data_IF_143242982562
#
_entry.id   IF_143242982562
#
_cell.length_a   1.000
_cell.length_b   1.000
_cell.length_c   1.000
_cell.angle_alpha   90.00
_cell.angle_beta   90.00
_cell.angle_gamma   90.00
#
_symmetry.space_group_name_H-M   'P 1'
#
loop_
_entity.id
_entity.type
_entity.pdbx_description
1 polymer ?
#
# COMPACT_ATOMS: atom_id res chain seq x y z
N UNK A 1 4.91 61.19 31.46
CA UNK A 1 5.16 59.47 31.70
C UNK A 1 3.83 58.96 31.87
N UNK A 2 3.50 58.75 30.53
CA UNK A 2 2.22 57.64 30.28
C UNK A 2 2.58 56.11 30.06
N UNK A 3 2.50 55.16 30.64
CA UNK A 3 3.15 53.65 30.82
C UNK A 3 1.86 52.92 29.70
N UNK A 4 2.14 52.80 28.78
CA UNK A 4 1.24 51.83 28.09
C UNK A 4 1.49 50.31 28.83
N UNK A 5 0.34 49.78 29.29
CA UNK A 5 -0.02 48.43 29.58
C UNK A 5 0.28 47.52 28.49
N UNK A 6 0.97 46.91 27.79
CA UNK A 6 0.90 45.74 27.24
C UNK A 6 -0.13 44.12 27.73
N UNK A 7 -1.10 44.02 27.65
CA UNK A 7 -1.72 42.85 27.90
C UNK A 7 -1.35 41.75 27.07
N UNK A 8 0.17 40.99 27.13
CA UNK A 8 -0.14 39.52 26.61
C UNK A 8 -0.82 38.49 26.91
N UNK A 9 -2.04 38.47 26.33
CA UNK A 9 -2.21 36.90 26.76
C UNK A 9 -2.15 35.99 25.67
N UNK A 10 -0.78 35.61 26.68
CA UNK A 10 -0.26 34.02 26.05
C UNK A 10 -0.94 33.08 26.70
N UNK A 11 -1.97 32.16 25.69
CA UNK A 11 -2.08 30.96 25.64
C UNK A 11 -1.51 30.15 25.52
N UNK A 12 -0.66 29.60 26.76
CA UNK A 12 -0.15 28.51 26.68
C UNK A 12 -1.01 26.92 26.34
N UNK A 13 -1.05 26.52 24.89
CA UNK A 13 -1.59 25.62 24.73
C UNK A 13 -1.34 24.51 24.97
N UNK A 14 -1.77 23.73 26.38
CA UNK A 14 -0.58 22.24 26.78
C UNK A 14 -1.10 21.75 25.57
N UNK A 15 -0.17 21.44 24.87
CA UNK A 15 0.06 20.01 24.29
C UNK A 15 0.15 19.01 24.54
N UNK A 16 -1.07 18.64 24.97
CA UNK A 16 -1.64 17.02 25.08
C UNK A 16 -1.24 16.50 24.20
N UNK A 17 -0.33 15.45 23.99
CA UNK A 17 0.14 14.25 23.02
C UNK A 17 -1.10 13.58 22.93
N UNK A 18 -1.62 14.06 21.79
CA UNK A 18 -3.13 13.78 21.47
C UNK A 18 -2.81 12.28 20.81
N UNK A 19 -3.85 11.37 22.32
CA UNK A 19 -3.75 10.29 21.96
C UNK A 19 -4.61 9.18 20.33
N UNK A 20 -3.72 8.40 19.66
CA UNK A 20 -4.23 7.90 18.80
C UNK A 20 -4.87 6.51 19.24
N UNK A 21 -5.02 5.90 20.65
CA UNK A 21 -5.15 4.83 21.06
C UNK A 21 -7.13 4.48 20.92
N UNK A 22 -7.12 3.68 19.84
CA UNK A 22 -8.58 3.32 19.72
C UNK A 22 -8.82 2.48 19.17
N UNK A 23 -10.25 1.64 18.68
CA UNK A 23 -10.39 0.61 17.62
C UNK A 23 -10.90 1.31 16.57
N UNK A 24 -10.21 1.13 15.48
CA UNK A 24 -10.64 1.58 14.26
C UNK A 24 -11.38 0.25 13.44
N UNK A 25 -12.61 1.08 12.52
CA UNK A 25 -13.02 0.12 11.18
C UNK A 25 -12.95 0.46 10.21
N UNK A 26 -12.54 0.00 9.11
CA UNK A 26 -12.57 0.35 7.94
C UNK A 26 -13.87 0.60 7.14
N UNK A 27 -14.14 1.80 6.98
CA UNK A 27 -15.24 2.11 6.06
C UNK A 27 -14.47 2.46 4.53
N UNK A 28 -13.69 2.71 4.23
CA UNK A 28 -13.21 3.30 2.44
C UNK A 28 -11.67 2.45 2.93
N UNK A 29 -10.80 2.22 1.64
CA UNK A 29 -9.51 1.87 1.23
C UNK A 29 -9.13 2.67 0.07
N UNK A 30 -8.31 2.61 -0.83
CA UNK A 30 -7.67 3.10 -2.19
C UNK A 30 -6.24 2.53 -1.99
N UNK A 31 -6.20 1.38 -3.01
CA UNK A 31 -4.58 1.04 -2.91
C UNK A 31 -4.66 1.01 -4.45
N UNK A 32 -3.33 1.18 -4.63
CA UNK A 32 -2.36 1.64 -5.73
C UNK A 32 -1.34 0.92 -6.21
N UNK A 33 -1.38 0.11 -7.37
CA UNK A 33 -0.37 -1.06 -7.29
C UNK A 33 0.71 -0.27 -8.91
N UNK A 34 1.39 0.29 -8.68
CA UNK A 34 2.10 -0.07 -9.86
C UNK A 34 3.31 -0.98 -10.23
N UNK A 35 3.41 -1.64 -11.16
CA UNK A 35 4.04 -2.71 -11.01
C UNK A 35 5.56 -2.06 -12.09
N UNK A 36 6.59 -2.05 -11.72
CA UNK A 36 7.76 -1.73 -12.32
C UNK A 36 8.93 -3.42 -12.36
N UNK A 37 9.50 -3.10 -14.21
CA UNK A 37 10.37 -4.17 -14.37
C UNK A 37 11.45 -3.49 -13.80
N UNK A 38 12.20 -4.89 -12.67
CA UNK A 38 13.43 -4.78 -12.34
C UNK A 38 14.31 -5.60 -12.73
N UNK A 39 15.85 -5.48 -12.08
CA UNK A 39 16.84 -6.77 -12.80
C UNK A 39 16.33 -7.81 -11.67
N UNK A 40 16.41 -8.98 -12.80
CA UNK A 40 16.57 -10.08 -12.51
C UNK A 40 17.68 -10.62 -11.66
N UNK A 41 17.73 -10.75 -10.16
CA UNK A 41 19.03 -11.17 -9.25
C UNK A 41 19.35 -12.36 -9.04
N UNK A 42 17.64 -12.90 -8.02
CA UNK A 42 17.11 -14.33 -7.24
C UNK A 42 16.95 -15.32 -8.45
N UNK A 43 17.51 -16.46 -7.63
CA UNK A 43 17.20 -17.82 -8.33
C UNK A 43 15.70 -17.86 -8.47
N UNK A 44 14.73 -17.49 -7.56
CA UNK A 44 13.78 -17.05 -7.79
C UNK A 44 12.73 -16.62 -9.00
N UNK A 45 13.67 -15.40 -9.87
CA UNK A 45 13.17 -15.01 -11.04
C UNK A 45 13.71 -16.19 -12.03
N UNK A 46 13.80 -17.61 -12.24
CA UNK A 46 13.87 -18.18 -12.49
C UNK A 46 12.69 -18.39 -14.18
N UNK A 47 11.73 -17.98 -13.91
CA UNK A 47 10.54 -17.86 -15.17
C UNK A 47 10.37 -17.02 -15.04
N UNK A 48 11.27 -15.64 -14.80
CA UNK A 48 10.63 -14.17 -15.09
C UNK A 48 11.69 -14.25 -16.92
N UNK A 49 10.72 -13.23 -17.41
CA UNK A 49 11.36 -12.11 -18.70
C UNK A 49 10.71 -11.01 -18.70
N UNK A 50 11.63 -10.22 -19.37
CA UNK A 50 11.29 -9.05 -19.41
C UNK A 50 10.00 -9.04 -21.05
N UNK A 51 9.75 -9.65 -21.64
CA UNK A 51 8.82 -9.99 -22.79
C UNK A 51 7.68 -10.62 -22.14
N UNK A 52 6.39 -9.87 -22.65
CA UNK A 52 5.46 -10.24 -22.10
C UNK A 52 4.78 -10.67 -23.74
N UNK A 53 4.58 -12.12 -23.30
CA UNK A 53 4.42 -13.63 -24.77
C UNK A 53 2.68 -13.53 -24.62
N UNK A 54 2.30 -13.62 -26.12
CA UNK A 54 1.23 -13.77 -26.47
C UNK A 54 1.17 -15.48 -27.13
N UNK A 55 0.69 -16.43 -26.27
CA UNK A 55 0.68 -17.75 -26.26
C UNK A 55 -0.50 -18.00 -26.37
N UNK A 56 -0.97 -19.44 -27.58
CA UNK A 56 -2.02 -19.96 -28.30
C UNK A 56 -1.59 -21.38 -28.54
N UNK A 57 -2.86 -22.16 -27.78
CA UNK A 57 -4.59 -21.60 -27.46
C UNK A 57 -3.57 -21.49 -25.87
N UNK A 58 -2.55 -22.00 -25.66
CA UNK A 58 -2.53 -21.43 -23.93
C UNK A 58 -0.49 -21.25 -23.84
N UNK A 59 -0.52 -20.66 -22.55
CA UNK A 59 0.93 -20.56 -22.22
C UNK A 59 1.47 -21.67 -22.07
N UNK A 60 1.37 -23.06 -21.42
CA UNK A 60 1.00 -24.06 -21.10
C UNK A 60 1.71 -25.09 -21.86
N UNK A 61 1.00 -24.99 -23.22
CA UNK A 61 1.08 -25.85 -24.48
C UNK A 61 1.26 -24.74 -25.43
N UNK A 62 2.02 -23.81 -25.81
CA UNK A 62 1.91 -22.99 -27.20
C UNK A 62 1.86 -23.80 -28.36
N UNK A 63 1.07 -23.57 -29.50
CA UNK A 63 1.18 -23.58 -30.77
C UNK A 63 1.94 -22.75 -31.51
N UNK A 64 1.44 -21.47 -31.06
CA UNK A 64 2.11 -20.51 -31.80
C UNK A 64 2.28 -19.33 -30.43
N UNK A 65 3.65 -18.66 -30.81
CA UNK A 65 4.30 -17.73 -29.75
C UNK A 65 4.89 -16.56 -29.92
N UNK A 66 3.98 -15.37 -29.50
CA UNK A 66 5.06 -13.85 -30.12
C UNK A 66 5.03 -12.91 -29.05
N UNK A 67 6.22 -12.10 -29.18
CA UNK A 67 6.26 -11.17 -28.14
C UNK A 67 5.28 -10.18 -28.19
N UNK A 68 4.42 -9.94 -27.30
CA UNK A 68 3.36 -8.60 -27.40
C UNK A 68 3.95 -7.18 -27.11
N UNK A 69 5.28 -7.07 -25.98
CA UNK A 69 5.23 -5.87 -25.68
C UNK A 69 7.35 -6.38 -25.09
N UNK A 70 7.77 -5.50 -24.78
CA UNK A 70 9.69 -5.89 -24.24
C UNK A 70 9.27 -4.56 -23.42
N UNK A 71 9.68 -5.02 -22.14
CA UNK A 71 10.74 -3.85 -21.07
C UNK A 71 11.38 -3.57 -21.04
N UNK A 72 12.30 -2.62 -20.53
CA UNK A 72 13.09 -2.45 -19.93
C UNK A 72 13.47 -2.27 -18.63
N UNK A 73 14.56 -2.79 -17.65
CA UNK A 73 14.64 -2.39 -16.07
C UNK A 73 14.29 -0.69 -15.93
N UNK A 74 13.34 -0.35 -15.08
CA UNK A 74 12.99 0.61 -14.74
C UNK A 74 11.35 0.88 -15.62
N UNK A 75 11.08 0.38 -16.55
CA UNK A 75 10.20 0.63 -16.95
C UNK A 75 8.61 0.25 -16.21
N UNK A 76 7.83 0.87 -16.34
CA UNK A 76 6.17 1.06 -15.66
C UNK A 76 5.61 -0.05 -16.39
N UNK A 77 5.27 -1.83 -16.25
CA UNK A 77 4.51 -2.29 -16.82
C UNK A 77 3.28 -2.04 -16.61
N UNK A 78 2.54 -2.04 -15.49
CA UNK A 78 1.48 -1.50 -15.46
C UNK A 78 0.77 -0.99 -14.14
N UNK A 79 -0.29 -0.37 -14.49
CA UNK A 79 -0.77 0.47 -12.66
C UNK A 79 -2.75 -0.23 -12.59
N UNK A 80 -2.75 -0.60 -11.52
CA UNK A 80 -3.79 -1.60 -10.66
C UNK A 80 -4.03 -0.40 -9.49
N UNK A 81 -5.36 0.26 -9.84
CA UNK A 81 -6.37 0.98 -9.13
C UNK A 81 -7.43 0.31 -8.20
N UNK A 82 -7.13 -0.07 -7.06
CA UNK A 82 -8.53 -0.55 -6.11
C UNK A 82 -9.20 0.29 -5.61
N UNK A 83 -10.19 1.16 -5.78
CA UNK A 83 -11.02 1.86 -5.36
C UNK A 83 -12.22 1.62 -4.63
N UNK A 84 -11.69 0.81 -3.32
CA UNK A 84 -13.08 1.02 -2.26
C UNK A 84 -13.47 2.15 -1.98
N UNK A 85 -14.47 3.06 -2.19
CA UNK A 85 -14.50 4.16 -1.82
C UNK A 85 -15.73 4.64 -1.01
N UNK A 86 -16.64 3.30 -0.39
CA UNK A 86 -17.35 3.45 0.71
C UNK A 86 -17.99 1.78 0.83
N UNK A 87 -18.54 1.48 1.84
CA UNK A 87 -18.97 0.60 2.71
C UNK A 87 -19.11 -0.66 1.63
N UNK A 88 -20.28 -0.50 0.93
CA UNK A 88 -20.62 -1.44 -0.43
C UNK A 88 -19.91 -2.01 -1.57
N UNK A 89 -18.88 -0.30 -1.52
CA UNK A 89 -17.80 -1.44 -2.34
C UNK A 89 -17.02 -2.30 -1.56
N UNK A 90 -16.31 -2.40 -0.58
CA UNK A 90 -15.80 -3.28 0.57
C UNK A 90 -16.76 -4.94 0.84
N UNK A 91 -17.79 -4.10 0.39
CA UNK A 91 -18.87 -5.77 1.06
C UNK A 91 -19.16 -6.50 -0.11
N UNK A 92 -18.73 -6.10 -1.19
CA UNK A 92 -19.40 -6.50 -2.99
C UNK A 92 -18.55 -6.60 -3.51
N UNK A 93 -16.97 -6.82 -3.39
CA UNK A 93 -15.20 -6.65 -3.72
C UNK A 93 -15.74 -7.88 -4.28
N UNK A 94 -15.17 -8.17 -5.50
CA UNK A 94 -15.32 -9.60 -6.37
C UNK A 94 -14.66 -10.61 -5.95
N UNK A 95 -13.63 -10.35 -5.07
CA UNK A 95 -12.44 -11.15 -4.44
C UNK A 95 -12.73 -11.42 -3.47
N UNK A 96 -13.86 -10.91 -2.72
CA UNK A 96 -14.15 -11.33 -1.22
C UNK A 96 -14.56 -9.59 -0.32
N UNK A 97 -15.00 -10.11 0.86
CA UNK A 97 -15.57 -8.74 1.34
C UNK A 97 -13.81 -8.18 1.97
N UNK A 98 -14.08 -6.74 2.10
CA UNK A 98 -13.09 -6.12 2.54
C UNK A 98 -13.31 -5.65 4.06
N UNK A 99 -12.84 -6.44 5.44
CA UNK A 99 -13.74 -5.56 6.37
C UNK A 99 -12.19 -5.44 7.63
N UNK A 100 -11.66 -4.33 7.65
CA UNK A 100 -10.29 -4.35 8.90
C UNK A 100 -10.92 -3.80 9.81
N UNK A 101 -10.37 -4.11 11.33
CA UNK A 101 -10.76 -4.04 12.23
C UNK A 101 -9.59 -3.76 13.27
N UNK A 102 -8.97 -2.54 13.25
CA UNK A 102 -7.42 -2.16 14.16
C UNK A 102 -7.43 -1.93 15.17
N UNK A 103 -7.30 -2.11 16.36
CA UNK A 103 -6.48 -1.04 17.66
C UNK A 103 -5.29 -0.68 17.85
N UNK A 104 -5.56 0.35 17.67
CA UNK A 104 -4.08 1.07 18.13
C UNK A 104 -4.23 1.63 19.58
N UNK A 105 -2.63 1.26 20.07
CA UNK A 105 -2.40 1.78 21.38
C UNK A 105 -1.32 2.60 21.58
N UNK A 106 -1.66 3.37 22.44
CA UNK A 106 -0.30 4.66 22.83
C UNK A 106 1.20 4.08 22.97
N UNK A 107 1.45 2.72 23.22
CA UNK A 107 2.92 1.85 23.35
C UNK A 107 3.27 1.84 22.25
N UNK A 108 3.10 2.16 21.50
CA UNK A 108 3.78 1.75 19.61
C UNK A 108 2.81 0.37 19.28
N UNK A 109 2.42 -0.18 19.65
CA UNK A 109 1.29 -1.45 19.70
C UNK A 109 0.25 -1.49 18.71
N UNK A 110 -0.08 -2.22 17.73
CA UNK A 110 -1.25 -2.17 17.08
C UNK A 110 -1.75 -4.15 16.86
N UNK A 111 -3.21 -4.17 17.14
CA UNK A 111 -3.56 -5.56 16.54
C UNK A 111 -4.34 -4.96 15.49
N UNK A 112 -4.64 -6.15 14.87
CA UNK A 112 -5.15 -6.35 13.42
C UNK A 112 -6.38 -7.45 14.14
N UNK A 113 -7.46 -7.25 14.86
CA UNK A 113 -8.45 -8.11 15.51
C UNK A 113 -8.95 -9.41 14.39
N UNK A 114 -9.41 -10.23 15.12
CA UNK A 114 -9.95 -11.75 14.66
C UNK A 114 -11.49 -11.42 13.85
N UNK A 115 -11.34 -11.86 12.75
CA UNK A 115 -12.59 -11.82 11.44
C UNK A 115 -11.83 -10.47 10.74
N UNK A 116 -11.19 -10.17 10.65
CA UNK A 116 -10.89 -9.22 10.01
C UNK A 116 -10.10 -9.61 8.70
N UNK A 117 -10.04 -8.80 7.70
CA UNK A 117 -10.48 -9.27 5.81
C UNK A 117 -9.32 -8.27 5.30
N UNK A 118 -8.03 -8.28 4.44
CA UNK A 118 -7.55 -7.31 4.15
C UNK A 118 -7.10 -7.76 2.38
N UNK A 119 -7.24 -6.50 1.74
CA UNK A 119 -7.18 -7.57 0.33
C UNK A 119 -5.29 -7.30 -0.03
N UNK A 120 -4.79 -8.60 -1.10
CA UNK A 120 -3.67 -8.49 -1.25
C UNK A 120 -3.46 -9.26 -2.64
N UNK A 121 -2.46 -9.73 -3.19
CA UNK A 121 -2.69 -10.03 -4.59
C UNK A 121 -1.92 -11.52 -4.45
N UNK A 122 -2.09 -12.43 -5.19
CA UNK A 122 -1.62 -14.06 -5.06
C UNK A 122 -1.03 -14.44 -6.40
N UNK A 123 -0.20 -15.02 -6.88
CA UNK A 123 -0.10 -15.98 -8.12
C UNK A 123 -1.01 -17.17 -8.64
N UNK A 124 -1.41 -17.33 -9.74
CA UNK A 124 -1.91 -18.14 -9.10
C UNK A 124 -1.77 -18.84 -11.02
N UNK A 125 -1.45 -20.50 -11.40
CA UNK A 125 -0.66 -20.19 -13.11
C UNK A 125 -0.22 -19.41 -13.51
N UNK A 126 0.61 -18.90 -13.09
CA UNK A 126 1.56 -17.36 -13.36
C UNK A 126 1.11 -16.24 -13.75
N UNK A 127 -0.34 -15.88 -13.11
CA UNK A 127 -1.44 -15.04 -13.31
C UNK A 127 -1.08 -14.63 -11.58
N UNK A 128 -1.55 -12.98 -11.95
CA UNK A 128 -1.29 -11.94 -10.24
C UNK A 128 -3.11 -12.24 -10.33
N UNK A 129 -3.53 -12.23 -9.56
CA UNK A 129 -4.79 -12.23 -9.46
C UNK A 129 -5.10 -11.44 -7.76
N UNK A 130 -5.62 -11.05 -7.43
CA UNK A 130 -6.55 -10.52 -6.20
C UNK A 130 -7.39 -11.35 -5.45
N UNK A 131 -6.98 -11.34 -4.01
CA UNK A 131 -7.87 -12.08 -3.14
C UNK A 131 -7.87 -11.53 -2.01
N UNK A 132 -8.65 -11.83 -0.78
CA UNK A 132 -8.70 -11.28 0.30
C UNK A 132 -9.04 -12.21 1.54
N UNK A 133 -7.90 -12.73 1.70
CA UNK A 133 -7.54 -13.64 2.84
C UNK A 133 -7.83 -13.08 4.41
N UNK A 134 -8.16 -13.96 5.40
CA UNK A 134 -8.60 -13.58 6.82
C UNK A 134 -7.30 -12.76 7.45
N UNK A 135 -6.97 -11.97 7.91
CA UNK A 135 -5.88 -11.25 8.73
C UNK A 135 -6.13 -11.04 10.19
N UNK A 136 -4.81 -11.19 10.96
CA UNK A 136 -5.48 -11.41 12.27
C UNK A 136 -3.94 -11.21 12.89
N UNK A 137 -3.75 -10.23 13.69
CA UNK A 137 -1.69 -10.16 14.01
C UNK A 137 -1.96 -8.69 15.04
N UNK A 138 -0.18 -9.23 15.70
CA UNK A 138 -0.33 -8.05 16.73
C UNK A 138 1.30 -7.66 16.36
N UNK A 139 0.96 -6.19 15.74
CA UNK A 139 2.51 -5.86 15.10
C UNK A 139 2.46 -4.33 15.64
N UNK A 140 3.97 -3.72 15.35
CA UNK A 140 4.24 -2.13 15.89
C UNK A 140 4.33 -1.18 15.13
N UNK A 141 4.06 -0.01 15.92
CA UNK A 141 4.03 1.20 15.16
C UNK A 141 4.87 2.23 16.16
N UNK A 142 5.52 3.69 15.02
CA UNK A 142 5.82 4.46 15.38
C UNK A 142 5.44 5.82 14.72
N UNK A 143 5.45 6.90 15.77
CA UNK A 143 5.79 8.60 15.21
C UNK A 143 7.18 8.84 14.70
N UNK A 144 7.87 8.18 15.30
CA UNK A 144 9.44 8.24 14.78
C UNK A 144 10.05 9.29 16.01
N UNK A 145 9.55 9.52 17.30
CA UNK A 145 9.48 10.01 17.79
C UNK A 145 9.44 11.77 17.88
N UNK A 146 8.71 11.99 16.98
CA UNK A 146 8.21 13.34 16.20
C UNK A 146 6.77 13.79 17.07
N UNK A 147 6.75 14.94 17.71
CA UNK A 147 5.25 15.43 17.68
C UNK A 147 4.31 15.85 16.68
N UNK A 148 2.70 15.47 16.92
CA UNK A 148 1.82 15.30 16.36
C UNK A 148 1.79 17.02 15.89
N UNK A 149 1.43 17.77 15.06
CA UNK A 149 0.92 18.71 14.77
C UNK A 149 -0.46 18.81 15.05
N UNK A 150 -1.20 19.99 15.98
CA UNK A 150 -2.51 19.86 16.36
C UNK A 150 -3.33 21.42 15.86
N UNK A 151 -4.25 21.46 15.44
CA UNK A 151 -5.40 22.06 15.02
C UNK A 151 -6.44 22.50 15.80
N UNK A 152 -6.10 23.39 16.88
CA UNK A 152 -6.96 23.73 18.00
C UNK A 152 -8.55 24.41 17.42
N UNK A 153 -8.68 24.74 15.89
CA UNK A 153 -9.92 25.14 15.31
C UNK A 153 -10.81 24.33 14.91
N UNK A 154 -9.71 23.36 14.23
CA UNK A 154 -10.53 22.23 13.22
C UNK A 154 -10.57 20.98 14.44
N UNK A 155 -10.08 20.93 15.43
CA UNK A 155 -10.24 19.58 16.15
C UNK A 155 -9.61 18.46 15.27
N UNK A 156 -8.10 18.74 14.66
CA UNK A 156 -7.47 17.45 13.79
C UNK A 156 -6.25 18.00 15.01
N UNK A 157 -5.62 16.14 14.34
CA UNK A 157 -3.76 16.21 14.24
C UNK A 157 -3.62 15.40 13.39
N UNK A 158 -1.77 15.82 12.91
CA UNK A 158 -1.28 15.31 11.83
C UNK A 158 -0.33 14.43 12.47
N UNK A 159 0.35 13.45 11.98
CA UNK A 159 1.46 12.72 12.73
C UNK A 159 1.97 11.94 11.88
N UNK A 160 3.62 11.69 11.37
CA UNK A 160 4.04 11.04 10.78
C UNK A 160 3.38 9.68 11.39
N UNK A 161 3.36 8.42 10.58
CA UNK A 161 3.25 6.99 10.97
C UNK A 161 3.44 6.08 10.16
N UNK A 162 4.35 5.00 11.19
CA UNK A 162 5.21 4.11 10.73
C UNK A 162 4.81 3.06 11.13
N UNK A 163 5.13 1.36 10.39
CA UNK A 163 4.91 0.62 10.86
C UNK A 163 6.44 -0.55 10.72
N UNK A 164 6.75 -0.78 11.74
CA UNK A 164 8.25 -1.80 12.32
C UNK A 164 7.95 -2.83 12.50
N UNK A 165 7.02 -3.33 12.90
CA UNK A 165 6.57 -4.94 12.69
C UNK A 165 5.05 -5.37 12.27
N UNK A 166 5.37 -6.24 11.41
CA UNK A 166 3.91 -6.84 10.66
C UNK A 166 3.64 -7.69 9.30
N UNK A 167 3.13 -8.64 9.81
CA UNK A 167 2.80 -9.27 8.40
C UNK A 167 2.47 -9.29 8.11
N UNK A 168 1.26 -8.04 7.66
CA UNK A 168 -0.18 -8.18 6.65
C UNK A 168 0.37 -6.70 6.07
N UNK A 169 1.18 -5.37 6.91
CA UNK A 169 1.16 -4.67 6.53
C UNK A 169 2.65 -3.91 5.96
N UNK A 170 3.29 -3.64 5.19
CA UNK A 170 4.66 -3.21 4.84
C UNK A 170 5.21 -1.87 5.93
N UNK A 171 6.64 -2.43 5.90
CA UNK A 171 7.02 -1.68 6.83
C UNK A 171 7.22 -0.15 5.86
N UNK A 172 7.03 0.87 7.05
CA UNK A 172 7.62 2.49 6.78
C UNK A 172 7.90 3.54 7.62
N UNK A 173 8.63 4.15 7.22
CA UNK A 173 8.96 5.51 8.17
C UNK A 173 8.06 6.55 8.25
N UNK A 174 7.80 7.14 9.57
CA UNK A 174 7.03 7.95 10.25
C UNK A 174 8.29 9.30 9.61
N UNK A 175 7.49 10.25 8.71
CA UNK A 175 7.95 11.77 8.79
C UNK A 175 7.64 12.66 9.79
N UNK A 176 8.67 13.73 9.88
CA UNK A 176 8.52 14.79 10.65
C UNK A 176 7.25 15.41 9.87
N UNK A 177 6.76 15.91 10.86
CA UNK A 177 5.15 16.59 10.46
C UNK A 177 4.88 17.53 11.81
N UNK A 178 6.05 17.84 12.33
CA UNK A 178 5.32 18.63 13.53
C UNK A 178 5.36 20.44 13.01
N UNK A 179 6.34 20.47 12.17
CA UNK A 179 5.95 21.97 11.75
C UNK A 179 4.72 21.97 11.18
N UNK A 180 3.86 21.28 10.86
CA UNK A 180 2.40 21.26 10.33
C UNK A 180 2.27 21.59 8.68
N UNK A 181 3.04 21.61 8.15
CA UNK A 181 3.65 21.46 6.63
C UNK A 181 2.97 19.93 6.86
N UNK A 182 2.40 19.77 4.98
CA UNK A 182 1.97 18.39 4.28
C UNK A 182 3.59 17.87 3.89
N UNK A 183 4.20 17.62 5.15
CA UNK A 183 5.80 17.61 5.17
C UNK A 183 6.27 17.50 4.36
N UNK A 184 6.65 19.14 3.83
CA UNK A 184 7.43 19.70 3.00
C UNK A 184 7.39 19.32 1.60
N UNK A 185 6.23 18.62 0.96
CA UNK A 185 6.11 17.86 -0.07
C UNK A 185 5.85 17.05 -0.74
N UNK A 186 5.25 16.38 0.42
CA UNK A 186 5.00 14.50 0.75
C UNK A 186 4.25 13.83 -0.62
N UNK A 187 3.87 15.09 -1.25
CA UNK A 187 2.81 15.02 -2.39
C UNK A 187 2.76 15.83 -3.36
N UNK A 188 4.44 16.28 -3.50
CA UNK A 188 4.63 17.45 -4.90
C UNK A 188 5.77 15.73 -5.74
N UNK A 189 5.08 16.25 -7.25
CA UNK A 189 6.15 15.38 -8.02
C UNK A 189 7.67 15.97 -7.77
N UNK A 190 8.73 14.89 -8.13
CA UNK A 190 9.98 14.92 -7.35
C UNK A 190 10.03 15.30 -6.05
N UNK A 191 9.38 14.54 -4.90
CA UNK A 191 9.32 15.17 -3.78
C UNK A 191 10.46 14.55 -3.09
N UNK A 192 11.30 14.88 -1.94
CA UNK A 192 12.41 13.74 -0.88
C UNK A 192 11.72 12.83 -0.72
N UNK A 193 10.55 12.43 -0.90
CA UNK A 193 9.57 11.19 -0.10
C UNK A 193 9.73 10.18 -1.48
N UNK A 194 9.60 10.92 -2.44
CA UNK A 194 9.13 10.05 -3.78
C UNK A 194 10.68 8.67 -3.70
N UNK A 195 10.11 7.21 -4.09
CA UNK A 195 10.98 6.52 -3.84
C UNK A 195 11.16 6.22 -2.32
N UNK A 196 10.84 6.60 -1.20
CA UNK A 196 10.53 6.34 0.44
C UNK A 196 9.66 5.98 1.00
N UNK A 197 9.99 4.62 1.60
CA UNK A 197 8.48 4.20 1.96
C UNK A 197 8.21 5.45 3.84
N UNK A 198 7.40 5.48 3.57
CA UNK A 198 6.74 6.51 4.64
C UNK A 198 4.97 6.51 4.64
N UNK A 199 4.49 6.69 5.84
CA UNK A 199 2.96 6.92 6.09
C UNK A 199 2.56 8.48 7.31
N UNK A 200 1.88 8.20 7.55
CA UNK A 200 0.85 9.40 7.68
C UNK A 200 -0.14 8.89 8.51
N UNK A 201 -0.70 9.58 9.63
CA UNK A 201 -1.87 9.73 10.47
C UNK A 201 -2.34 10.93 10.63
N UNK A 202 -3.72 11.21 9.95
CA UNK A 202 -4.31 12.06 10.56
C UNK A 202 -5.61 11.78 11.05
N UNK A 203 -6.07 12.64 12.30
CA UNK A 203 -6.97 12.50 13.50
C UNK A 203 -7.99 13.90 13.68
N UNK A 204 -9.24 13.39 13.27
CA UNK A 204 -10.38 14.42 13.51
C UNK A 204 -10.83 14.22 15.26
N UNK A 205 -10.79 14.74 15.87
CA UNK A 205 -11.42 14.57 17.46
C UNK A 205 -12.52 15.58 17.59
N UNK A 206 -13.38 14.92 18.60
CA UNK A 206 -14.87 15.73 19.28
C UNK A 206 -14.31 17.02 19.95
N UNK A 207 -14.74 18.13 20.02
CA UNK A 207 -14.58 19.26 20.76
C UNK A 207 -13.81 19.16 21.85
N UNK A 208 -13.17 18.41 22.71
CA UNK A 208 -12.57 18.35 23.45
C UNK A 208 -11.36 17.34 24.15
N UNK A 209 -11.49 16.77 22.33
CA UNK A 209 -10.30 16.58 22.37
C UNK A 209 -10.40 14.89 22.98
N UNK A 210 -11.22 14.85 23.84
CA UNK A 210 -11.05 13.14 24.35
C UNK A 210 -11.88 12.14 23.17
N UNK A 211 -11.85 12.14 22.18
CA UNK A 211 -12.38 11.05 21.64
C UNK A 211 -11.99 11.05 19.76
N UNK A 212 -11.44 10.50 19.07
CA UNK A 212 -11.72 10.20 17.81
C UNK A 212 -12.70 10.05 17.23
N UNK A 213 -13.20 11.24 16.19
CA UNK A 213 -14.86 10.88 15.51
C UNK A 213 -13.92 10.52 14.01
N UNK A 214 -12.73 10.29 13.43
CA UNK A 214 -12.04 9.88 12.26
C UNK A 214 -10.73 9.98 12.35
N UNK A 215 -10.42 9.35 11.51
CA UNK A 215 -8.97 8.74 11.42
C UNK A 215 -8.77 8.79 9.72
N UNK A 216 -7.45 9.31 9.13
CA UNK A 216 -6.88 8.60 7.75
C UNK A 216 -5.94 8.39 7.87
N UNK A 217 -5.30 6.97 7.44
CA UNK A 217 -4.11 6.44 7.20
C UNK A 217 -3.92 6.50 6.00
N UNK A 218 -2.22 7.10 5.86
CA UNK A 218 -1.53 7.13 3.82
C UNK A 218 -0.42 6.80 4.21
N UNK A 219 -0.17 5.95 3.37
CA UNK A 219 1.42 5.15 3.31
C UNK A 219 1.74 4.85 1.60
N UNK A 220 2.87 4.76 1.46
CA UNK A 220 3.47 4.33 0.50
C UNK A 220 4.66 3.39 1.05
N UNK A 221 5.00 2.47 -0.04
CA UNK A 221 5.91 1.52 -0.05
C UNK A 221 6.00 1.02 -1.33
N UNK A 222 7.92 0.87 -1.37
CA UNK A 222 8.55 -0.37 -2.21
C UNK A 222 8.85 -1.28 -2.04
N UNK A 223 8.56 -2.39 -2.63
CA UNK A 223 9.49 -3.24 -2.34
C UNK A 223 11.18 -3.59 -2.38
N UNK A 224 11.11 -4.10 -1.17
CA UNK A 224 12.75 -3.99 -0.67
C UNK A 224 12.57 -4.27 0.80
N UNK A 225 14.19 -4.50 1.21
CA UNK A 225 14.00 -5.52 2.46
C UNK A 225 13.58 -4.01 3.43
N UNK A 226 13.78 -2.75 3.31
CA UNK A 226 13.15 -1.73 4.08
C UNK A 226 11.62 -1.98 4.34
N UNK A 227 10.86 -2.34 3.19
CA UNK A 227 9.31 -2.55 3.14
C UNK A 227 8.83 -3.65 3.70
N UNK A 228 9.64 -4.75 4.05
CA UNK A 228 10.02 -6.51 3.95
C UNK A 228 8.57 -6.40 2.87
N UNK A 229 8.64 -6.14 2.09
CA UNK A 229 7.66 -7.18 1.07
C UNK A 229 8.52 -7.27 -0.29
N UNK A 230 8.28 -8.04 -1.23
CA UNK A 230 8.72 -8.49 -1.98
C UNK A 230 9.90 -9.19 -2.42
N UNK A 231 10.62 -9.32 -1.31
CA UNK A 231 12.09 -10.05 -0.44
C UNK A 231 11.89 -11.66 -0.86
N UNK A 232 12.92 -12.11 -1.18
CA UNK A 232 13.31 -13.61 -0.50
C UNK A 232 13.44 -13.91 0.69
N UNK A 233 12.23 -14.66 1.46
CA UNK A 233 12.71 -14.75 3.01
C UNK A 233 12.60 -15.67 3.75
N UNK A 234 12.88 -16.66 4.58
CA UNK A 234 12.42 -17.97 5.04
C UNK A 234 11.17 -18.61 5.04
N UNK A 235 10.13 -17.86 4.61
CA UNK A 235 8.77 -18.60 4.09
C UNK A 235 8.48 -18.74 2.77
N UNK A 236 9.66 -18.82 2.03
CA UNK A 236 9.97 -18.90 0.60
C UNK A 236 10.05 -20.32 0.20
N UNK A 237 9.82 -21.10 -0.70
CA UNK A 237 9.55 -22.65 -0.77
C UNK A 237 11.36 -23.11 -1.44
N UNK A 238 11.79 -21.69 -1.77
CA UNK A 238 13.41 -21.95 -2.49
C UNK A 238 14.05 -21.50 -1.85
N UNK A 239 13.94 -20.98 -0.67
CA UNK A 239 14.87 -19.86 0.15
C UNK A 239 16.01 -20.20 0.59
N UNK A 240 16.99 -19.52 0.05
CA UNK A 240 18.94 -19.50 0.54
C UNK A 240 18.94 -18.59 1.04
N UNK A 241 19.90 -18.36 2.14
CA UNK A 241 20.38 -17.45 3.14
C UNK A 241 21.12 -16.47 1.90
N UNK A 242 22.09 -17.23 1.23
CA UNK A 242 23.19 -15.95 -0.19
C UNK A 242 22.03 -14.92 -0.60
N UNK A 243 20.57 -15.50 -1.01
CA UNK A 243 19.73 -14.32 -1.36
C UNK A 243 18.72 -13.62 -0.39
N UNK A 244 18.82 -13.87 0.67
CA UNK A 244 17.79 -13.24 1.74
C UNK A 244 17.82 -11.57 1.41
N UNK A 245 16.64 -11.08 1.41
CA UNK A 245 16.37 -9.69 0.73
C UNK A 245 16.78 -9.53 -0.38
N UNK A 246 17.14 -10.16 -1.54
CA UNK A 246 16.90 -9.99 -2.49
C UNK A 246 15.45 -9.84 -3.05
N UNK A 247 15.06 -9.04 -4.31
CA UNK A 247 13.48 -8.80 -4.95
C UNK A 247 12.69 -10.15 -5.37
N UNK A 248 12.27 -11.04 -4.81
CA UNK A 248 11.63 -11.80 -5.41
C UNK A 248 9.87 -11.30 -6.35
N UNK A 249 9.86 -10.50 -6.15
CA UNK A 249 7.99 -10.50 -7.02
C UNK A 249 8.01 -10.87 -8.19
N UNK A 250 7.38 -11.31 -8.81
CA UNK A 250 6.62 -11.82 -10.12
C UNK A 250 5.34 -11.72 -10.38
N UNK A 251 5.07 -11.11 -11.54
CA UNK A 251 4.03 -10.70 -12.08
C UNK A 251 3.37 -11.56 -13.13
N UNK A 252 2.34 -11.28 -13.04
CA UNK A 252 1.28 -12.36 -14.44
C UNK A 252 0.57 -11.96 -14.60
N UNK A 253 0.53 -11.57 -16.43
CA UNK A 253 -0.76 -11.36 -16.70
C UNK A 253 -1.56 -11.95 -17.76
N UNK A 254 -2.65 -12.06 -17.05
CA UNK A 254 -3.80 -12.98 -17.30
C UNK A 254 -4.14 -12.70 -18.92
N UNK A 255 -4.43 -11.61 -19.39
CA UNK A 255 -5.13 -10.84 -19.73
C UNK A 255 -4.74 -9.86 -20.88
N UNK A 256 -4.54 -10.33 -22.01
CA UNK A 256 -4.23 -9.27 -23.16
C UNK A 256 -5.23 -8.00 -23.71
N UNK A 257 -5.72 -7.28 -23.58
CA UNK A 257 -6.74 -6.93 -24.65
C UNK A 257 -6.43 -7.45 -26.18
N UNK A 258 -7.12 -8.57 -26.54
CA UNK A 258 -7.16 -9.21 -27.82
C UNK A 258 -7.97 -8.43 -28.64
N UNK A 259 -8.04 -7.92 -29.81
CA UNK A 259 -8.80 -7.88 -31.17
C UNK A 259 -10.08 -8.35 -30.54
N UNK A 260 -11.42 -8.30 -30.74
CA UNK A 260 -12.39 -8.75 -30.11
C UNK A 260 -13.33 -8.74 -31.83
N UNK A 261 -12.65 -8.00 -32.89
CA UNK A 261 -13.41 -8.07 -34.04
C UNK A 261 -12.18 -9.53 -34.95
N UNK A 262 -11.13 -8.98 -35.57
CA UNK A 262 -10.85 -9.27 -36.16
C UNK A 262 -10.14 -10.83 -35.82
N UNK A 263 -9.80 -11.52 -34.28
CA UNK A 263 -9.85 -13.00 -34.10
C UNK A 263 -11.22 -13.41 -34.61
N UNK A 264 -12.39 -13.17 -34.16
CA UNK A 264 -13.83 -14.20 -34.21
C UNK A 264 -14.27 -13.64 -35.95
N UNK A 265 -13.65 -13.15 -36.57
CA UNK A 265 -13.80 -12.80 -38.14
C UNK A 265 -12.64 -13.64 -39.01
N UNK A 266 -11.36 -13.55 -38.75
CA UNK A 266 -10.81 -14.83 -39.22
C UNK A 266 -10.58 -16.13 -39.07
N UNK A 267 -10.95 -16.31 -37.69
CA UNK A 267 -11.56 -17.95 -37.54
C UNK A 267 -13.00 -17.90 -38.09
N UNK A 268 -13.90 -17.58 -38.09
CA UNK A 268 -15.27 -17.30 -39.26
C UNK A 268 -14.69 -17.56 -40.59
N UNK A 269 -13.71 -16.80 -40.85
CA UNK A 269 -13.12 -16.92 -42.61
C UNK A 269 -12.41 -18.46 -42.60
N UNK A 270 -11.56 -18.48 -41.24
CA UNK A 270 -10.99 -20.15 -41.82
C UNK A 270 -11.82 -21.12 -41.83
N UNK A 271 -12.88 -21.03 -40.56
CA UNK A 271 -14.08 -22.27 -40.60
C UNK A 271 -15.05 -22.41 -42.17
N UNK A 272 -14.34 -21.70 -42.93
CA UNK A 272 -14.94 -21.73 -44.33
C UNK A 272 -14.72 -22.03 -45.82
N UNK A 273 -13.18 -22.73 -44.58
CA UNK A 273 -12.31 -23.69 -46.34
C UNK A 273 -12.36 -25.38 -45.21
#
# INVERSE_FOLDING_TARGET
MSKIILTALVFVGTVIPQSIEANYQLDYVTVHYTWVARAMESSLDYTGGYDLMGSWPSSATPAFQWTLSSFAVGDTITEVLVPLTFQGALDFFPFGAVALNCSFLDNGTFTINEGSTYPTTQLIDCETSSTVPPVSESGTWTDGGHSPYTDGFLNTSVRGWGITNSGTFAFFNAPDLADGTNGGGLYDPYSQYDDINWGRFDATYNNDYTQIQDAWVRWTANDGIESNLGIVDPTDDDYTEEEAGMLNGIMGIATAPSDNTTIPVIAALAATY
#
